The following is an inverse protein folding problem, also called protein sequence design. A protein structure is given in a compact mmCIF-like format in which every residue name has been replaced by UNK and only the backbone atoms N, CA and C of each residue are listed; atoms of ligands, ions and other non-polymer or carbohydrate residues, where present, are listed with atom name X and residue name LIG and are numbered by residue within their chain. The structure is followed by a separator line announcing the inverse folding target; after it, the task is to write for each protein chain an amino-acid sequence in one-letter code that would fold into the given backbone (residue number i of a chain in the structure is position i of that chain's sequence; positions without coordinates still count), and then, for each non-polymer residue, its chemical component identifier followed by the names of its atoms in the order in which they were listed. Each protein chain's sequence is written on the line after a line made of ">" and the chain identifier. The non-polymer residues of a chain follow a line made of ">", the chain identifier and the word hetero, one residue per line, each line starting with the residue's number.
data_IF_406823253846
#
_entry.id   IF_406823253846
#
_cell.length_a   1.000
_cell.length_b   1.000
_cell.length_c   1.000
_cell.angle_alpha   90.00
_cell.angle_beta   90.00
_cell.angle_gamma   90.00
#
_symmetry.space_group_name_H-M   'P 1'
#
loop_
_entity.id
_entity.type
_entity.pdbx_description
1 polymer ?
#
# COMPACT_ATOMS: atom_id res chain seq x y z
N UNK A 1 40.64 -1.18 40.53
CA UNK A 1 39.20 -1.35 39.60
C UNK A 1 38.83 -0.84 38.61
N UNK A 2 39.11 -0.52 37.02
CA UNK A 2 39.40 -0.06 36.30
C UNK A 2 37.57 0.24 35.92
N UNK A 3 36.98 1.29 35.88
CA UNK A 3 35.70 1.47 35.71
C UNK A 3 35.75 1.80 33.94
N UNK A 4 35.03 0.45 33.34
CA UNK A 4 35.18 0.85 31.90
C UNK A 4 33.87 2.35 31.18
N UNK A 5 34.11 3.23 30.77
CA UNK A 5 33.58 4.33 30.31
C UNK A 5 32.90 3.79 29.43
N UNK A 6 31.97 3.37 29.39
CA UNK A 6 30.53 3.00 28.20
C UNK A 6 30.64 4.54 27.17
N UNK A 7 31.15 4.26 25.98
CA UNK A 7 30.97 4.95 25.06
C UNK A 7 29.52 5.37 24.71
N UNK A 8 28.82 6.83 24.86
CA UNK A 8 27.67 6.78 24.28
C UNK A 8 27.60 6.84 22.96
N UNK A 9 26.64 5.64 22.26
CA UNK A 9 26.30 5.58 20.88
C UNK A 9 25.73 7.83 20.33
N UNK A 10 26.32 8.20 19.70
CA UNK A 10 25.93 9.53 19.08
C UNK A 10 24.84 9.30 18.06
N UNK A 11 23.51 9.34 17.89
CA UNK A 11 22.72 9.72 16.98
C UNK A 11 23.39 9.88 15.85
N UNK A 12 23.92 9.59 14.71
CA UNK A 12 23.55 10.21 13.90
C UNK A 12 22.63 10.65 13.44
N UNK A 13 23.00 12.57 12.68
CA UNK A 13 21.85 13.07 12.63
C UNK A 13 21.45 12.71 11.13
N UNK A 14 20.00 12.10 11.00
CA UNK A 14 19.57 11.96 9.86
C UNK A 14 20.13 13.35 8.66
N UNK A 15 20.70 13.09 7.73
CA UNK A 15 21.13 14.03 6.58
C UNK A 15 20.05 14.85 5.88
N UNK A 16 19.54 16.21 5.83
CA UNK A 16 18.29 16.72 5.36
C UNK A 16 18.72 15.74 3.62
N UNK A 17 16.94 15.54 3.69
CA UNK A 17 16.67 14.54 2.46
C UNK A 17 17.00 15.63 0.94
N UNK A 18 17.72 15.12 -0.05
CA UNK A 18 18.10 15.76 -1.36
C UNK A 18 16.37 15.51 -2.08
N UNK A 19 15.90 16.88 -2.41
CA UNK A 19 14.88 16.93 -3.43
C UNK A 19 14.56 16.13 -4.35
N UNK A 20 15.42 15.38 -5.01
CA UNK A 20 16.07 14.63 -5.82
C UNK A 20 15.35 12.97 -5.46
N UNK A 21 15.59 12.48 -4.44
CA UNK A 21 15.70 11.32 -3.97
C UNK A 21 13.79 11.57 -3.16
N UNK A 22 13.33 12.64 -2.93
CA UNK A 22 12.18 13.10 -2.77
C UNK A 22 10.84 12.84 -3.87
N UNK A 23 11.20 13.80 -5.30
CA UNK A 23 10.91 13.32 -6.46
C UNK A 23 10.94 11.79 -6.84
N UNK A 24 12.34 11.18 -6.49
CA UNK A 24 12.06 9.75 -7.02
C UNK A 24 11.11 9.04 -5.95
N UNK A 25 10.92 8.72 -5.01
CA UNK A 25 9.70 8.33 -3.98
C UNK A 25 8.49 8.58 -4.47
N UNK A 26 8.22 10.08 -5.05
CA UNK A 26 6.74 10.26 -5.24
C UNK A 26 6.76 9.61 -6.87
N UNK A 27 7.65 9.88 -7.60
CA UNK A 27 7.74 8.46 -8.72
C UNK A 27 7.06 7.26 -8.86
N UNK A 28 7.58 6.95 -8.04
CA UNK A 28 7.43 5.57 -6.96
C UNK A 28 5.83 5.26 -6.44
N UNK A 29 5.58 6.60 -5.94
CA UNK A 29 4.79 6.44 -4.93
C UNK A 29 3.49 7.30 -4.95
N UNK A 30 3.41 7.65 -6.12
CA UNK A 30 1.49 8.72 -6.60
C UNK A 30 0.96 8.44 -7.42
N UNK A 31 1.27 7.58 -8.38
CA UNK A 31 0.37 6.64 -9.44
C UNK A 31 -0.74 5.71 -8.54
N UNK A 32 -2.32 6.78 -8.97
CA UNK A 32 -3.15 6.08 -8.31
C UNK A 32 -3.98 5.18 -9.64
N UNK A 33 -4.50 4.00 -8.85
CA UNK A 33 -5.04 2.57 -9.88
C UNK A 33 -6.56 3.23 -10.17
N UNK A 34 -6.30 4.63 -11.21
CA UNK A 34 -7.62 4.62 -11.46
C UNK A 34 -7.37 4.84 -13.01
N UNK A 35 -7.77 3.42 -13.87
CA UNK A 35 -8.77 3.15 -15.57
C UNK A 35 -9.42 2.50 -15.05
N UNK A 36 -10.37 2.44 -13.79
CA UNK A 36 -11.38 0.65 -13.61
C UNK A 36 -12.89 1.87 -13.94
N UNK A 37 -13.07 3.00 -13.94
CA UNK A 37 -14.17 3.34 -13.65
C UNK A 37 -14.57 4.18 -15.35
N UNK A 38 -14.23 4.04 -16.31
CA UNK A 38 -14.77 4.59 -17.66
C UNK A 38 -15.85 3.40 -18.29
N UNK A 39 -16.40 2.36 -17.86
CA UNK A 39 -17.38 1.24 -18.77
C UNK A 39 -18.54 0.86 -17.49
N UNK A 40 -20.00 1.51 -17.96
CA UNK A 40 -21.22 1.43 -17.56
C UNK A 40 -20.76 -0.43 -16.69
N UNK A 41 -21.78 -0.75 -15.76
CA UNK A 41 -22.63 -2.23 -15.22
C UNK A 41 -23.31 -2.27 -16.00
N UNK A 42 -23.22 -3.78 -16.98
CA UNK A 42 -24.45 -4.22 -17.93
C UNK A 42 -24.90 -5.36 -17.36
N UNK A 43 -25.56 -5.40 -15.49
CA UNK A 43 -26.18 -6.33 -15.48
C UNK A 43 -27.73 -5.88 -14.83
N UNK A 44 -28.62 -6.61 -15.61
CA UNK A 44 -30.22 -6.29 -15.39
C UNK A 44 -30.98 -6.91 -14.71
N UNK A 45 -30.15 -7.76 -13.89
CA UNK A 45 -31.12 -9.45 -12.84
C UNK A 45 -30.42 -9.17 -11.54
N UNK A 46 -30.46 -8.29 -11.13
CA UNK A 46 -29.74 -8.39 -9.89
C UNK A 46 -31.22 -8.42 -9.12
N UNK A 47 -32.43 -8.40 -9.40
CA UNK A 47 -33.79 -8.07 -8.69
C UNK A 47 -34.26 -9.78 -8.39
N UNK A 48 -33.81 -10.82 -8.70
CA UNK A 48 -33.88 -12.02 -8.69
C UNK A 48 -33.38 -13.02 -7.72
N UNK A 49 -32.31 -12.48 -7.32
CA UNK A 49 -31.26 -13.21 -6.49
C UNK A 49 -31.59 -12.82 -4.85
N UNK A 50 -32.46 -11.52 -4.67
CA UNK A 50 -32.73 -11.19 -3.22
C UNK A 50 -34.45 -11.42 -2.66
N UNK A 51 -35.49 -12.68 -3.35
CA UNK A 51 -36.48 -13.23 -3.57
C UNK A 51 -36.20 -14.55 -2.55
N UNK A 52 -35.09 -15.32 -2.64
CA UNK A 52 -35.35 -16.56 -2.09
C UNK A 52 -34.66 -16.56 -0.58
N UNK A 53 -34.58 -15.24 0.36
CA UNK A 53 -34.20 -15.63 1.44
C UNK A 53 -35.50 -15.25 2.57
N UNK A 54 -35.61 -16.92 2.93
CA UNK A 54 -36.85 -17.13 4.07
C UNK A 54 -36.12 -16.72 5.78
N UNK A 55 -36.04 -15.73 5.99
CA UNK A 55 -35.86 -15.71 7.46
C UNK A 55 -36.53 -16.56 7.98
N UNK A 56 -36.25 -17.20 8.78
CA UNK A 56 -36.16 -18.19 9.99
C UNK A 56 -36.32 -17.40 11.25
N UNK A 57 -37.06 -16.65 11.95
CA UNK A 57 -36.24 -16.22 12.99
C UNK A 57 -36.85 -17.50 14.20
N UNK A 58 -35.40 -18.30 14.90
CA UNK A 58 -35.47 -18.85 16.26
C UNK A 58 -35.45 -17.90 17.25
N UNK A 59 -36.41 -18.21 18.29
CA UNK A 59 -36.05 -17.53 19.52
C UNK A 59 -35.46 -18.21 20.22
N UNK A 60 -34.56 -17.67 21.14
CA UNK A 60 -33.78 -18.53 21.99
C UNK A 60 -34.91 -19.34 23.20
N UNK A 61 -34.65 -20.35 23.17
CA UNK A 61 -35.88 -21.10 24.02
C UNK A 61 -34.91 -21.34 25.44
N UNK A 62 -35.27 -20.58 26.59
CA UNK A 62 -34.74 -20.63 27.79
C UNK A 62 -34.67 -21.97 28.87
N UNK A 63 -35.23 -23.00 28.63
CA UNK A 63 -34.77 -24.58 29.22
C UNK A 63 -34.07 -25.24 28.92
N UNK A 64 -33.00 -25.28 28.00
CA UNK A 64 -31.87 -26.25 28.03
C UNK A 64 -30.92 -26.58 29.34
N UNK A 65 -31.31 -26.84 30.44
CA UNK A 65 -30.34 -27.84 31.10
C UNK A 65 -28.82 -27.99 31.13
N UNK A 66 -28.08 -27.31 32.17
CA UNK A 66 -26.55 -27.56 32.35
C UNK A 66 -25.92 -29.02 32.08
N UNK A 67 -24.89 -29.10 31.29
CA UNK A 67 -24.16 -30.08 31.06
C UNK A 67 -23.10 -29.79 31.56
N UNK A 68 -22.89 -30.66 32.95
CA UNK A 68 -21.79 -31.19 33.65
C UNK A 68 -20.82 -31.92 33.02
N UNK A 69 -19.51 -31.94 32.40
CA UNK A 69 -18.72 -33.23 31.62
C UNK A 69 -17.62 -33.22 32.09
N UNK A 70 -17.39 -34.40 33.17
CA UNK A 70 -16.74 -35.66 33.93
C UNK A 70 -15.36 -34.91 32.97
N UNK A 71 -14.22 -35.10 33.91
CA UNK A 71 -13.25 -35.71 34.26
C UNK A 71 -13.45 -37.15 33.76
N UNK A 72 -12.71 -37.78 32.31
CA UNK A 72 -11.78 -39.07 32.12
C UNK A 72 -10.76 -39.18 31.99
N UNK A 73 -9.82 -39.48 32.79
CA UNK A 73 -8.06 -39.97 32.23
C UNK A 73 -8.47 -40.76 31.58
N UNK A 74 -7.48 -40.73 30.10
CA UNK A 74 -7.35 -41.45 29.40
C UNK A 74 -5.83 -41.94 29.13
N UNK A 75 -4.60 -43.19 29.62
CA UNK A 75 -3.54 -43.43 29.35
C UNK A 75 -2.87 -44.32 28.69
N UNK A 76 -4.09 -44.51 27.39
CA UNK A 76 -3.82 -45.44 26.44
C UNK A 76 -3.51 -44.64 25.20
N UNK A 77 -2.31 -43.64 24.99
CA UNK A 77 -1.96 -42.94 23.88
C UNK A 77 -0.71 -44.13 23.27
N UNK A 78 -1.31 -44.72 22.19
CA UNK A 78 -0.07 -45.52 21.28
C UNK A 78 -0.09 -44.97 20.03
N UNK A 79 1.11 -44.35 19.99
CA UNK A 79 1.71 -43.27 18.38
C UNK A 79 1.63 -44.47 17.44
N UNK A 80 0.88 -44.32 16.31
CA UNK A 80 0.76 -45.26 15.08
C UNK A 80 2.35 -45.01 14.09
N UNK A 81 2.85 -46.16 13.86
CA UNK A 81 4.04 -46.52 13.47
C UNK A 81 4.29 -44.97 11.75
N UNK A 82 5.31 -44.69 11.94
CA UNK A 82 5.72 -43.53 10.54
C UNK A 82 5.67 -44.52 9.42
N UNK A 83 4.83 -44.29 8.63
CA UNK A 83 4.47 -44.67 6.82
C UNK A 83 6.35 -44.24 6.12
N UNK A 84 7.35 -45.18 6.27
CA UNK A 84 8.18 -45.24 4.64
C UNK A 84 7.92 -44.91 3.66
N UNK A 85 8.26 -44.05 3.43
CA UNK A 85 8.32 -43.17 1.87
C UNK A 85 9.48 -44.12 1.01
N UNK A 86 9.05 -44.90 0.32
CA UNK A 86 9.73 -45.65 -0.97
C UNK A 86 10.21 -44.63 -1.77
N UNK A 87 12.15 -44.38 -1.58
CA UNK A 87 12.85 -43.90 -2.65
C UNK A 87 12.68 -44.72 -4.19
N UNK A 88 12.26 -43.85 -5.13
CA UNK A 88 12.28 -44.08 -6.18
C UNK A 88 13.56 -44.01 -7.10
N UNK A 89 14.53 -45.21 -7.40
CA UNK A 89 16.02 -45.16 -7.76
C UNK A 89 15.65 -45.06 -9.12
N UNK A 90 16.48 -44.05 -9.50
CA UNK A 90 16.84 -43.55 -10.96
C UNK A 90 17.63 -44.69 -11.92
N UNK A 91 16.83 -45.04 -13.28
CA UNK A 91 17.41 -45.82 -13.41
C UNK A 91 18.15 -45.37 -15.06
N UNK A 92 19.19 -45.09 -15.18
CA UNK A 92 20.16 -44.65 -16.21
C UNK A 92 19.85 -45.47 -17.54
N UNK A 93 19.21 -44.95 -18.28
CA UNK A 93 18.75 -45.76 -19.83
C UNK A 93 20.01 -45.34 -20.45
N UNK A 94 20.61 -46.26 -21.37
CA UNK A 94 22.07 -45.55 -22.22
C UNK A 94 22.03 -47.17 -23.06
N UNK A 95 21.13 -46.35 -24.63
CA UNK A 95 21.45 -47.24 -25.66
C UNK A 95 20.95 -46.30 -26.72
N UNK A 96 21.80 -46.07 -27.67
CA UNK A 96 20.96 -45.06 -29.12
C UNK A 96 20.27 -46.41 -29.97
N UNK A 97 19.01 -45.96 -29.78
CA UNK A 97 18.33 -47.00 -31.03
C UNK A 97 18.47 -45.86 -32.19
N UNK A 98 18.72 -46.36 -33.49
CA UNK A 98 18.59 -45.69 -34.52
C UNK A 98 16.99 -45.19 -34.68
N UNK A 99 16.57 -44.09 -35.19
CA UNK A 99 15.03 -44.04 -35.88
C UNK A 99 14.62 -45.02 -36.82
N UNK A 100 13.66 -45.81 -37.19
CA UNK A 100 13.32 -46.33 -37.73
C UNK A 100 13.04 -45.53 -38.87
N UNK A 101 12.91 -46.48 -40.84
CA UNK A 101 12.58 -45.68 -41.80
C UNK A 101 11.45 -44.56 -41.76
N UNK A 102 10.45 -45.53 -41.14
CA UNK A 102 8.82 -44.60 -41.13
C UNK A 102 8.67 -43.18 -40.61
N UNK A 103 9.71 -42.92 -39.19
CA UNK A 103 9.94 -41.78 -38.98
C UNK A 103 10.34 -40.36 -39.78
N UNK A 104 11.89 -40.75 -40.59
CA UNK A 104 11.87 -40.18 -41.89
C UNK A 104 10.79 -39.81 -42.54
N UNK A 105 10.07 -40.71 -43.06
CA UNK A 105 9.10 -40.57 -44.32
C UNK A 105 7.86 -39.52 -43.43
N UNK A 106 7.26 -39.86 -42.30
CA UNK A 106 6.51 -39.09 -42.05
C UNK A 106 6.90 -37.48 -41.42
N UNK A 107 8.39 -37.48 -41.03
CA UNK A 107 8.53 -35.99 -41.46
C UNK A 107 8.74 -35.36 -42.44
N UNK A 108 9.17 -35.63 -43.43
CA UNK A 108 9.36 -35.24 -45.17
C UNK A 108 8.14 -35.03 -45.50
N UNK A 109 7.16 -35.46 -45.09
CA UNK A 109 5.40 -35.40 -45.61
C UNK A 109 5.12 -34.21 -44.38
N UNK A 110 5.25 -34.62 -43.02
CA UNK A 110 4.57 -32.72 -42.61
C UNK A 110 5.68 -31.76 -43.14
N UNK A 111 7.01 -31.73 -43.63
CA UNK A 111 7.66 -30.43 -43.42
C UNK A 111 6.87 -29.96 -45.35
N UNK A 112 6.41 -31.23 -45.85
CA UNK A 112 6.00 -30.56 -47.38
C UNK A 112 4.52 -29.64 -47.27
N UNK A 113 3.55 -30.22 -46.05
CA UNK A 113 2.67 -29.72 -45.71
C UNK A 113 2.74 -28.32 -45.16
N UNK A 114 3.31 -28.28 -44.27
CA UNK A 114 3.42 -26.72 -43.91
C UNK A 114 4.47 -25.97 -44.59
N UNK A 115 5.26 -26.63 -45.70
CA UNK A 115 5.87 -25.55 -46.93
C UNK A 115 4.47 -25.15 -47.69
N UNK A 116 3.47 -25.57 -48.19
CA UNK A 116 2.19 -25.09 -48.58
C UNK A 116 1.47 -24.20 -47.77
N UNK A 117 1.42 -24.62 -46.78
CA UNK A 117 0.38 -23.61 -45.99
C UNK A 117 0.84 -22.45 -45.49
N UNK A 118 2.63 -22.02 -45.51
CA UNK A 118 3.03 -21.62 -45.56
C UNK A 118 3.44 -20.28 -47.24
N UNK A 119 3.37 -21.01 -47.81
CA UNK A 119 3.29 -20.65 -49.77
C UNK A 119 1.90 -19.98 -49.76
N UNK A 120 0.55 -20.65 -49.74
CA UNK A 120 -1.09 -19.97 -49.34
C UNK A 120 -0.86 -19.06 -48.57
N UNK A 121 -0.07 -18.39 -47.37
CA UNK A 121 -0.72 -17.17 -46.75
C UNK A 121 0.11 -16.10 -47.03
N UNK A 122 1.27 -16.66 -47.94
CA UNK A 122 1.98 -14.50 -48.51
C UNK A 122 0.75 -14.71 -49.98
N UNK A 123 0.28 -15.43 -50.62
CA UNK A 123 -0.65 -14.74 -51.67
C UNK A 123 -1.68 -13.72 -51.13
N UNK A 124 -1.91 -14.12 -50.06
CA UNK A 124 -2.95 -12.73 -49.99
C UNK A 124 -2.80 -11.39 -49.42
N UNK A 125 -3.29 -10.61 -50.59
CA UNK A 125 -2.68 -9.50 -50.75
C UNK A 125 -2.93 -8.37 -48.84
N UNK A 126 -1.90 -8.02 -49.28
CA UNK A 126 -1.90 -6.85 -48.09
C UNK A 126 -2.66 -5.76 -48.14
N UNK A 127 -4.01 -5.83 -47.22
CA UNK A 127 -5.17 -5.00 -46.61
C UNK A 127 -4.65 -3.73 -45.92
N UNK A 128 -4.34 -2.74 -46.05
CA UNK A 128 -4.28 -1.34 -45.19
C UNK A 128 -4.70 -1.53 -44.32
N UNK A 129 -3.95 -1.07 -43.10
CA UNK A 129 -3.84 -1.03 -41.38
C UNK A 129 -5.27 -0.21 -41.23
N UNK A 130 -6.39 -0.46 -41.45
CA UNK A 130 -7.16 0.59 -40.69
C UNK A 130 -7.12 -0.03 -39.11
N UNK A 131 -7.38 0.86 -37.97
CA UNK A 131 -7.70 1.17 -36.74
C UNK A 131 -6.90 -0.27 -35.96
N UNK A 132 -5.99 0.29 -35.10
CA UNK A 132 -5.22 -0.90 -34.13
C UNK A 132 -6.20 -1.07 -32.87
N UNK A 133 -6.99 -2.87 -33.19
CA UNK A 133 -7.85 -2.59 -31.83
C UNK A 133 -7.32 -2.73 -31.00
N UNK A 134 -7.06 -1.98 -29.61
CA UNK A 134 -6.30 -2.48 -28.66
C UNK A 134 -6.49 -3.55 -27.90
N UNK A 135 -5.73 -4.57 -27.85
CA UNK A 135 -5.97 -5.92 -27.37
C UNK A 135 -6.21 -5.66 -25.85
N UNK A 136 -7.06 -5.58 -24.83
CA UNK A 136 -7.36 -5.64 -23.87
C UNK A 136 -7.18 -6.97 -23.18
N UNK A 137 -6.23 -7.58 -22.80
CA UNK A 137 -6.07 -8.87 -22.03
C UNK A 137 -6.27 -9.16 -20.24
N UNK A 138 -7.17 -9.51 -19.94
CA UNK A 138 -7.33 -8.99 -18.46
C UNK A 138 -6.73 -10.26 -17.84
N UNK A 139 -5.27 -10.12 -17.30
CA UNK A 139 -4.55 -11.07 -16.98
C UNK A 139 -5.14 -11.01 -15.11
N UNK A 140 -5.61 -12.19 -14.39
CA UNK A 140 -5.95 -12.55 -12.89
C UNK A 140 -4.44 -12.99 -12.32
N UNK A 141 -3.95 -12.39 -11.65
CA UNK A 141 -2.76 -13.67 -10.74
C UNK A 141 -2.90 -13.40 -9.48
N UNK A 142 -3.37 -14.54 -9.08
CA UNK A 142 -4.33 -14.92 -7.74
C UNK A 142 -3.13 -14.83 -6.37
N UNK A 143 -1.79 -14.96 -6.75
CA UNK A 143 -0.69 -14.96 -5.97
C UNK A 143 0.30 -13.80 -5.70
N UNK A 144 0.43 -13.36 -4.70
CA UNK A 144 0.82 -12.07 -3.71
C UNK A 144 2.13 -11.91 -5.23
N UNK A 145 3.04 -12.59 -5.14
CA UNK A 145 3.87 -12.35 -6.13
C UNK A 145 3.27 -11.93 -7.56
N UNK A 146 2.85 -12.41 -8.02
CA UNK A 146 1.94 -11.94 -9.57
C UNK A 146 1.30 -10.29 -9.11
N UNK A 147 0.63 -10.17 -7.98
CA UNK A 147 -0.07 -9.00 -8.21
C UNK A 147 0.82 -7.91 -8.20
N UNK A 148 2.26 -8.00 -7.30
CA UNK A 148 3.56 -7.37 -7.18
C UNK A 148 3.91 -7.21 -8.42
N UNK A 149 3.91 -8.28 -9.34
CA UNK A 149 4.33 -8.12 -10.54
C UNK A 149 3.31 -7.40 -11.67
N UNK A 150 2.19 -7.40 -11.10
CA UNK A 150 1.36 -6.59 -12.36
C UNK A 150 1.73 -4.87 -11.31
N UNK A 151 2.01 -4.65 -10.46
CA UNK A 151 2.05 -3.59 -9.80
C UNK A 151 3.21 -2.62 -10.68
N UNK A 152 4.52 -3.73 -10.63
CA UNK A 152 5.83 -3.42 -11.31
C UNK A 152 5.30 -3.35 -12.49
N UNK A 153 4.63 -3.74 -13.57
CA UNK A 153 3.97 -3.89 -14.63
C UNK A 153 3.67 -2.41 -15.11
N UNK A 154 2.19 -2.18 -14.19
CA UNK A 154 1.93 -1.02 -14.05
C UNK A 154 2.49 0.73 -14.40
N UNK A 155 4.34 0.39 -13.13
CA UNK A 155 4.93 1.15 -13.08
C UNK A 155 6.56 0.75 -14.08
N UNK A 156 5.88 0.38 -15.02
CA UNK A 156 7.27 -0.70 -15.98
C UNK A 156 8.08 0.82 -16.51
N UNK A 157 7.52 1.80 -17.17
CA UNK A 157 7.73 3.29 -17.48
C UNK A 157 8.55 3.80 -16.64
N UNK A 158 8.53 3.87 -15.20
CA UNK A 158 9.37 4.05 -14.71
C UNK A 158 10.94 3.11 -14.00
N UNK A 159 11.28 2.21 -14.65
CA UNK A 159 12.03 0.90 -14.98
C UNK A 159 12.47 0.98 -16.23
N UNK A 160 12.45 1.76 -17.26
CA UNK A 160 13.41 1.72 -18.56
C UNK A 160 14.68 2.31 -18.17
N UNK A 161 14.55 3.25 -17.88
CA UNK A 161 15.60 3.89 -17.55
C UNK A 161 16.86 3.45 -16.30
N UNK A 162 16.59 2.33 -16.14
CA UNK A 162 17.67 1.65 -15.34
C UNK A 162 18.53 0.18 -15.90
N UNK A 163 18.04 0.66 -17.45
CA UNK A 163 18.85 -0.40 -18.25
C UNK A 163 19.61 -0.17 -19.34
N UNK A 164 19.77 1.07 -19.61
CA UNK A 164 20.48 1.69 -20.57
C UNK A 164 21.37 2.82 -20.14
N UNK A 165 22.39 3.15 -18.81
CA UNK A 165 22.72 3.96 -17.92
C UNK A 165 24.36 3.99 -18.55
N UNK A 166 24.69 3.13 -18.81
CA UNK A 166 26.09 2.77 -19.34
C UNK A 166 26.56 3.10 -20.75
N UNK A 167 25.98 4.12 -21.20
CA UNK A 167 26.56 4.29 -22.60
C UNK A 167 26.32 6.01 -23.31
N UNK A 168 27.02 7.10 -23.04
CA UNK A 168 27.25 7.50 -24.30
C UNK A 168 27.29 9.49 -24.10
N UNK A 169 28.19 10.04 -24.74
CA UNK A 169 28.75 11.52 -24.20
C UNK A 169 27.46 12.96 -24.27
N UNK A 170 28.15 14.09 -23.34
CA UNK A 170 27.03 14.96 -23.32
C UNK A 170 27.47 15.54 -24.58
N UNK A 171 26.67 15.92 -25.19
CA UNK A 171 26.49 17.52 -25.86
C UNK A 171 24.95 18.21 -25.66
N UNK A 172 25.30 19.25 -25.57
CA UNK A 172 24.51 20.54 -24.90
C UNK A 172 23.70 21.18 -26.37
N UNK A 173 22.59 21.54 -25.49
CA UNK A 173 21.61 21.76 -26.59
C UNK A 173 21.59 23.02 -26.81
N UNK A 174 20.95 24.00 -27.66
CA UNK A 174 20.94 25.65 -27.56
C UNK A 174 19.27 25.83 -27.38
N UNK A 175 19.30 26.92 -27.01
CA UNK A 175 18.12 27.71 -26.76
C UNK A 175 17.24 27.72 -27.87
N UNK A 176 16.13 27.26 -27.71
CA UNK A 176 14.95 27.62 -28.83
C UNK A 176 14.32 28.42 -28.07
N UNK A 177 13.47 29.72 -28.56
CA UNK A 177 12.44 30.48 -27.80
C UNK A 177 11.16 29.87 -28.25
N UNK A 178 10.39 29.17 -27.92
CA UNK A 178 9.10 28.73 -28.43
C UNK A 178 7.89 29.35 -27.88
N UNK A 179 7.05 30.39 -28.55
CA UNK A 179 5.85 30.75 -28.21
C UNK A 179 4.52 29.28 -28.17
N UNK A 180 4.73 29.51 -26.80
CA UNK A 180 3.51 28.63 -26.24
C UNK A 180 1.46 29.16 -26.18
N UNK A 181 0.84 28.09 -27.18
CA UNK A 181 -0.35 28.35 -27.37
C UNK A 181 -1.06 28.68 -25.89
N UNK A 182 -1.46 29.47 -25.71
CA UNK A 182 -2.88 29.46 -24.60
C UNK A 182 -3.90 28.75 -24.22
N UNK A 183 -3.77 27.37 -24.05
CA UNK A 183 -4.66 26.18 -23.07
C UNK A 183 -5.64 26.76 -22.15
N UNK A 184 -6.78 27.50 -22.16
CA UNK A 184 -8.19 27.58 -21.42
C UNK A 184 -7.77 26.43 -20.11
N UNK A 185 -6.94 27.27 -19.26
CA UNK A 185 -7.80 26.38 -18.06
C UNK A 185 -8.36 27.57 -17.21
N UNK A 186 -9.66 27.22 -17.32
CA UNK A 186 -10.55 27.61 -16.59
C UNK A 186 -10.49 26.72 -15.23
N UNK A 187 -9.94 28.16 -14.40
CA UNK A 187 -9.52 27.71 -13.19
C UNK A 187 -10.81 27.34 -12.19
N UNK A 188 -10.95 25.95 -12.06
CA UNK A 188 -12.03 25.57 -10.80
C UNK A 188 -12.39 26.33 -10.04
N UNK A 189 -13.64 26.94 -9.72
CA UNK A 189 -13.56 27.99 -8.56
C UNK A 189 -13.24 26.89 -7.35
N UNK A 190 -12.84 27.71 -6.14
CA UNK A 190 -12.88 26.65 -4.88
C UNK A 190 -14.53 26.10 -4.45
N UNK A 191 -14.17 24.56 -4.19
CA UNK A 191 -15.58 24.44 -3.67
C UNK A 191 -16.05 24.76 -2.17
N UNK A 192 -17.04 25.56 -1.58
CA UNK A 192 -16.44 25.49 -0.04
C UNK A 192 -17.47 24.24 0.67
N UNK A 193 -17.01 23.72 1.55
CA UNK A 193 -17.74 22.43 2.40
C UNK A 193 -17.28 22.63 3.86
N UNK A 194 -17.89 21.75 4.40
CA UNK A 194 -17.33 21.57 6.04
C UNK A 194 -16.55 19.96 6.09
N UNK A 195 -15.77 20.03 6.81
CA UNK A 195 -14.76 18.69 7.34
C UNK A 195 -15.15 18.55 8.83
N UNK A 196 -14.59 17.31 9.17
CA UNK A 196 -14.17 17.10 10.23
C UNK A 196 -12.84 17.09 10.30
N UNK A 197 -11.63 17.58 11.26
CA UNK A 197 -10.43 17.40 11.06
C UNK A 197 -9.57 17.60 12.28
N UNK A 198 -8.65 16.93 12.39
CA UNK A 198 -7.99 17.43 13.69
C UNK A 198 -6.54 17.65 13.62
N UNK A 199 -6.35 18.44 11.99
CA UNK A 199 -5.40 19.35 11.33
C UNK A 199 -5.83 20.86 11.25
N UNK A 200 -4.47 20.89 11.48
CA UNK A 200 -4.51 22.85 10.85
C UNK A 200 -4.11 22.89 9.57
N UNK A 201 -5.62 23.61 8.43
CA UNK A 201 -5.13 23.69 7.14
C UNK A 201 -4.45 24.61 6.33
N UNK A 202 -3.97 24.78 5.55
CA UNK A 202 -3.28 23.98 4.67
C UNK A 202 -2.21 23.16 5.47
N UNK A 203 -2.08 21.68 4.66
CA UNK A 203 -1.01 21.03 5.47
C UNK A 203 0.27 21.62 5.12
N UNK A 204 1.23 21.89 5.44
CA UNK A 204 2.62 22.05 5.60
C UNK A 204 3.50 20.55 5.65
N UNK A 205 3.78 19.84 3.96
CA UNK A 205 4.02 18.96 4.16
C UNK A 205 5.88 18.95 3.34
N UNK A 206 6.10 20.42 2.81
CA UNK A 206 7.23 20.69 2.69
C UNK A 206 8.24 21.10 3.60
N UNK A 207 7.70 21.24 4.97
CA UNK A 207 8.44 21.47 6.22
C UNK A 207 9.33 22.45 5.73
N UNK A 208 8.43 23.57 5.13
CA UNK A 208 8.90 24.75 4.87
C UNK A 208 10.66 25.69 4.52
N UNK A 209 10.98 25.17 3.63
CA UNK A 209 12.34 25.70 4.09
C UNK A 209 13.46 26.88 4.61
N UNK A 210 11.92 27.61 4.77
CA UNK A 210 12.53 28.96 6.02
C UNK A 210 12.21 29.04 7.05
N UNK A 211 11.63 27.79 8.03
CA UNK A 211 11.02 27.85 8.99
C UNK A 211 11.70 26.72 9.91
N UNK A 212 12.66 26.19 9.74
CA UNK A 212 13.55 25.22 10.36
C UNK A 212 12.90 24.16 11.66
N UNK A 213 11.45 24.43 11.36
CA UNK A 213 10.64 23.88 12.52
C UNK A 213 10.55 22.40 12.62
N UNK A 214 10.63 21.52 13.29
CA UNK A 214 10.37 19.90 13.62
C UNK A 214 9.14 19.84 12.54
N UNK A 215 8.86 18.82 12.13
CA UNK A 215 8.04 17.91 12.14
C UNK A 215 6.73 17.44 13.20
N UNK A 216 5.85 17.97 13.41
CA UNK A 216 4.96 17.54 14.84
C UNK A 216 4.85 16.21 14.90
N UNK A 217 4.88 15.24 13.88
CA UNK A 217 4.76 13.94 13.76
C UNK A 217 6.20 13.03 14.52
N UNK A 218 6.92 13.87 14.06
CA UNK A 218 8.16 13.15 14.39
C UNK A 218 9.10 13.52 15.46
N UNK A 219 8.78 14.86 16.40
CA UNK A 219 8.61 15.00 17.68
C UNK A 219 8.35 14.79 19.16
N UNK A 220 6.59 14.62 18.50
CA UNK A 220 5.40 13.77 19.30
C UNK A 220 4.73 12.39 18.27
N UNK A 221 5.02 11.12 18.62
CA UNK A 221 4.22 10.10 18.25
C UNK A 221 3.40 10.06 18.40
N UNK A 222 2.47 11.26 19.27
CA UNK A 222 0.73 11.19 19.75
C UNK A 222 0.50 12.31 19.24
N UNK A 223 0.83 13.22 18.16
CA UNK A 223 0.16 13.73 17.12
C UNK A 223 -0.34 13.28 16.17
N UNK A 224 0.13 11.83 16.00
CA UNK A 224 -0.52 11.25 14.64
C UNK A 224 -2.23 10.34 15.49
N UNK A 225 -1.53 10.68 16.86
CA UNK A 225 -2.84 9.75 17.19
C UNK A 225 -4.33 10.89 17.49
N UNK A 226 -3.90 11.70 18.14
CA UNK A 226 -4.87 12.83 18.05
C UNK A 226 -4.64 14.42 17.24
N UNK A 227 -3.84 14.61 16.53
CA UNK A 227 -3.46 15.75 16.47
C UNK A 227 -3.99 16.71 17.08
N UNK A 228 -4.71 18.31 16.61
CA UNK A 228 -5.32 18.89 17.13
C UNK A 228 -6.46 18.79 17.96
N UNK A 229 -7.25 17.73 18.01
CA UNK A 229 -8.29 17.21 18.44
C UNK A 229 -9.13 17.50 17.03
N UNK A 230 -10.11 16.74 16.76
CA UNK A 230 -11.72 16.88 16.30
C UNK A 230 -12.11 17.97 16.04
N UNK A 231 -12.57 18.63 14.43
CA UNK A 231 -13.10 19.94 14.76
C UNK A 231 -14.15 19.94 13.54
N UNK A 232 -14.95 20.04 13.01
CA UNK A 232 -16.21 20.97 12.77
C UNK A 232 -15.52 22.56 11.51
N UNK A 233 -14.42 22.21 10.75
CA UNK A 233 -14.24 23.11 9.94
C UNK A 233 -14.54 23.34 8.36
N UNK A 234 -15.23 24.74 7.96
CA UNK A 234 -15.15 25.26 7.12
C UNK A 234 -14.19 25.67 6.05
N UNK A 235 -13.96 24.85 5.02
CA UNK A 235 -12.90 24.75 4.13
C UNK A 235 -13.33 25.01 2.75
N UNK A 236 -12.20 25.87 1.92
CA UNK A 236 -12.16 26.06 0.79
C UNK A 236 -11.06 24.65 0.28
N UNK A 237 -12.24 23.59 -0.56
CA UNK A 237 -11.36 22.55 -1.62
C UNK A 237 -11.18 22.79 -2.72
N UNK A 238 -9.97 23.36 -3.25
CA UNK A 238 -9.67 23.47 -4.42
C UNK A 238 -9.52 22.60 -5.32
N UNK A 239 -10.23 21.20 -5.08
CA UNK A 239 -10.22 19.78 -5.71
C UNK A 239 -8.67 19.06 -5.23
N UNK A 240 -8.76 18.27 -6.31
CA UNK A 240 -7.30 17.25 -6.33
C UNK A 240 -5.87 17.87 -6.39
N UNK A 241 -5.59 19.15 -7.07
CA UNK A 241 -4.59 19.82 -7.02
C UNK A 241 -3.83 20.74 -6.17
N UNK A 242 -5.40 21.19 -5.91
CA UNK A 242 -5.44 23.03 -4.97
C UNK A 242 -5.28 22.54 -3.11
N UNK A 243 -5.48 21.72 -2.94
CA UNK A 243 -5.09 21.04 -1.13
C UNK A 243 -6.95 21.97 -0.76
N UNK A 244 -6.64 21.90 0.93
CA UNK A 244 -7.89 22.45 1.49
C UNK A 244 -7.24 24.17 2.50
N UNK A 245 -7.71 24.38 2.48
CA UNK A 245 -7.80 26.39 3.05
C UNK A 245 -8.88 26.34 4.10
N UNK A 246 -8.66 26.81 5.52
CA UNK A 246 -9.61 27.13 6.16
C UNK A 246 -10.14 28.25 6.52
N UNK A 247 -11.24 28.24 5.40
CA UNK A 247 -12.25 29.70 6.27
C UNK A 247 -12.82 30.28 7.36
N UNK A 248 -13.25 29.52 7.73
CA UNK A 248 -13.98 29.69 9.24
C UNK A 248 -13.76 28.56 10.39
N UNK A 249 -13.84 28.59 11.78
CA UNK A 249 -13.84 27.21 12.70
C UNK A 249 -13.16 26.47 13.01
N UNK A 250 -11.70 26.88 12.24
CA UNK A 250 -10.69 25.14 11.94
C UNK A 250 -9.45 26.16 13.06
N UNK A 251 -9.04 25.43 13.23
CA UNK A 251 -7.50 25.42 14.09
C UNK A 251 -6.44 26.94 13.85
N UNK A 252 -6.80 27.21 12.54
CA UNK A 252 -5.85 28.15 12.25
C UNK A 252 -6.44 29.83 12.77
N UNK A 253 -7.61 29.76 13.05
CA UNK A 253 -8.35 30.42 13.92
C UNK A 253 -8.08 30.85 14.95
N UNK A 254 -8.21 29.69 15.81
CA UNK A 254 -7.55 29.41 17.22
C UNK A 254 -5.95 29.69 17.57
N UNK A 255 -5.13 30.19 16.85
CA UNK A 255 -4.14 30.54 16.39
C UNK A 255 -2.90 29.66 16.53
N UNK A 256 -3.77 28.29 16.26
CA UNK A 256 -2.28 27.35 15.73
C UNK A 256 -2.08 27.66 14.04
N UNK A 257 -0.64 27.28 14.07
CA UNK A 257 0.41 27.25 12.84
C UNK A 257 -0.47 25.83 12.31
N UNK A 258 0.01 26.30 10.68
CA UNK A 258 -0.40 24.85 9.59
C UNK A 258 0.45 23.84 10.49
N UNK A 259 -0.46 22.82 10.25
CA UNK A 259 -0.07 21.53 10.73
C UNK A 259 1.28 20.69 9.75
N UNK A 260 2.39 20.33 10.62
CA UNK A 260 3.50 20.61 9.83
C UNK A 260 4.03 18.58 9.74
N UNK A 261 4.12 18.02 8.61
CA UNK A 261 4.04 16.47 8.72
C UNK A 261 5.48 16.45 7.52
N UNK A 262 6.67 15.76 7.63
CA UNK A 262 8.10 15.39 7.25
C UNK A 262 7.48 14.43 6.11
N UNK A 263 7.62 14.60 4.93
CA UNK A 263 7.77 14.05 3.84
C UNK A 263 8.16 12.22 4.07
N UNK A 264 9.02 12.00 5.43
CA UNK A 264 9.07 10.35 6.09
C UNK A 264 7.53 9.81 6.79
N UNK A 265 7.47 11.00 7.32
CA UNK A 265 6.00 11.08 7.78
C UNK A 265 4.55 10.59 6.45
N UNK A 266 4.76 11.23 5.96
CA UNK A 266 3.91 11.38 4.46
C UNK A 266 4.24 9.92 4.16
N UNK A 267 5.75 9.34 3.69
CA UNK A 267 5.91 8.14 2.82
C UNK A 267 5.03 7.17 3.77
N UNK A 268 5.43 7.17 5.33
CA UNK A 268 5.25 5.92 5.54
C UNK A 268 3.77 5.56 5.50
N UNK A 269 3.12 6.57 5.76
CA UNK A 269 1.07 6.57 5.58
C UNK A 269 0.60 6.24 4.08
N UNK A 270 1.95 6.75 3.04
CA UNK A 270 1.22 6.47 1.71
C UNK A 270 2.10 5.20 1.37
N UNK A 271 3.16 4.38 2.02
CA UNK A 271 3.63 3.40 1.86
C UNK A 271 2.23 2.26 2.43
N UNK A 272 2.14 2.16 3.78
CA UNK A 272 0.74 1.67 4.36
C UNK A 272 -0.24 1.56 3.21
N UNK A 273 -0.53 2.52 3.02
CA UNK A 273 -2.19 2.31 2.05
C UNK A 273 -2.03 1.69 0.45
N UNK A 274 -0.73 1.90 0.28
CA UNK A 274 -0.28 1.23 -1.32
C UNK A 274 0.30 -0.30 -1.13
N UNK A 275 0.20 -0.65 0.09
CA UNK A 275 0.55 -2.70 -0.32
C UNK A 275 0.12 -3.20 -0.67
N UNK A 276 0.44 -4.24 -1.58
CA UNK A 276 -0.13 -5.22 -2.78
C UNK A 276 -1.36 -5.83 -1.90
N UNK A 277 -1.28 -6.11 -0.85
CA UNK A 277 -2.26 -6.54 0.44
C UNK A 277 -1.84 -7.07 1.76
N UNK A 278 -2.03 -7.00 2.47
CA UNK A 278 -2.05 -6.96 4.22
C UNK A 278 -2.09 -7.91 4.79
N UNK A 279 -0.91 -9.24 4.55
CA UNK A 279 -0.93 -10.22 5.23
C UNK A 279 -0.75 -10.19 6.84
N UNK A 280 -1.41 -10.35 7.76
CA UNK A 280 -1.36 -9.88 8.78
C UNK A 280 -0.90 -10.82 10.00
N UNK A 281 0.71 -10.68 10.84
CA UNK A 281 1.28 -11.67 11.88
C UNK A 281 1.20 -11.20 13.37
N UNK A 282 1.17 -12.16 14.11
CA UNK A 282 1.40 -11.44 15.65
C UNK A 282 2.83 -10.70 14.97
N UNK A 283 2.77 -9.84 16.20
CA UNK A 283 4.08 -8.95 16.82
C UNK A 283 4.63 -9.58 17.34
N UNK A 284 5.79 -9.93 17.31
CA UNK A 284 7.16 -10.70 18.34
C UNK A 284 7.27 -9.78 19.21
N UNK A 285 7.04 -10.39 20.77
CA UNK A 285 7.15 -10.06 21.75
C UNK A 285 6.05 -9.20 22.40
N UNK A 286 5.11 -9.09 21.94
CA UNK A 286 3.91 -8.59 22.14
C UNK A 286 2.76 -9.62 22.41
N UNK A 287 1.93 -10.06 24.02
CA UNK A 287 0.86 -10.54 23.85
C UNK A 287 -0.16 -10.37 24.50
N UNK A 288 -1.36 -10.23 23.85
CA UNK A 288 -2.42 -9.35 24.63
C UNK A 288 -2.57 -10.34 25.64
N UNK A 289 -2.29 -11.10 26.81
CA UNK A 289 -2.64 -11.39 27.53
C UNK A 289 -1.83 -10.99 28.75
N UNK A 290 -0.98 -10.94 28.37
CA UNK A 290 0.70 -10.44 29.18
C UNK A 290 0.57 -8.88 29.31
N UNK A 291 -0.51 -8.12 28.08
CA UNK A 291 0.14 -6.97 28.23
C UNK A 291 -0.55 -6.13 28.99
N UNK A 292 0.45 -5.14 29.77
CA UNK A 292 -0.15 -4.12 30.71
C UNK A 292 -0.10 -2.86 29.94
N UNK A 293 -1.68 -2.57 29.72
CA UNK A 293 -2.64 -1.70 29.25
C UNK A 293 -2.80 -0.62 29.98
N UNK A 294 -2.12 -0.57 31.64
CA UNK A 294 -2.90 0.43 31.98
C UNK A 294 -1.05 1.58 32.04
N UNK A 295 0.20 0.68 32.14
CA UNK A 295 1.55 1.44 31.71
C UNK A 295 1.37 1.72 30.59
N UNK A 296 0.55 0.92 29.65
CA UNK A 296 0.58 1.98 28.02
C UNK A 296 0.03 3.05 28.10
N UNK A 297 -1.20 2.96 28.06
CA UNK A 297 -1.57 4.47 28.04
C UNK A 297 -1.29 5.51 29.14
N UNK A 298 -0.59 5.39 30.54
CA UNK A 298 0.12 6.05 30.90
C UNK A 298 1.43 6.55 30.40
N UNK A 299 2.00 6.16 29.55
CA UNK A 299 3.18 5.89 28.39
C UNK A 299 2.55 7.53 27.52
N UNK A 300 1.53 7.41 27.61
CA UNK A 300 0.99 8.66 26.54
C UNK A 300 1.04 10.02 26.94
N UNK A 301 0.48 9.79 28.69
CA UNK A 301 0.54 11.42 29.36
C UNK A 301 1.93 12.10 29.56
N UNK A 302 2.99 11.09 29.18
CA UNK A 302 4.14 11.44 29.63
C UNK A 302 5.03 12.52 28.74
N UNK A 303 5.40 13.87 29.63
CA UNK A 303 5.33 15.41 28.76
C UNK A 303 7.30 14.58 28.36
N UNK A 304 7.30 15.45 27.20
CA UNK A 304 8.83 15.09 26.47
C UNK A 304 9.69 15.83 27.71
N UNK A 305 10.57 14.38 27.94
CA UNK A 305 11.61 15.36 28.57
C UNK A 305 12.69 15.16 28.02
N UNK A 306 12.90 16.36 27.73
CA UNK A 306 13.80 17.13 26.57
C UNK A 306 13.17 17.05 24.67
N UNK A 307 11.94 17.57 24.45
CA UNK A 307 11.21 17.81 23.42
C UNK A 307 11.13 16.69 22.73
N UNK A 308 11.21 15.28 23.13
CA UNK A 308 11.18 14.32 22.05
C UNK A 308 10.57 13.55 22.84
N UNK A 309 9.38 12.99 22.34
CA UNK A 309 7.98 12.12 22.43
C UNK A 309 8.74 10.34 22.09
N UNK A 310 8.76 9.68 23.68
CA UNK A 310 9.61 8.47 23.37
C UNK A 310 8.55 7.52 23.08
N UNK A 311 8.02 6.92 21.84
CA UNK A 311 7.20 5.68 21.72
C UNK A 311 7.75 4.26 22.34
N UNK A 312 7.40 4.05 23.71
CA UNK A 312 7.29 3.24 24.28
C UNK A 312 6.69 1.19 24.19
N UNK A 313 5.66 1.75 23.72
CA UNK A 313 4.69 0.75 22.74
C UNK A 313 4.31 0.60 21.75
N UNK A 314 4.03 -0.17 21.00
CA UNK A 314 3.14 -0.13 19.59
C UNK A 314 1.82 0.20 19.65
N UNK A 315 1.31 1.32 18.81
CA UNK A 315 0.33 1.60 19.21
C UNK A 315 -0.63 0.96 17.31
N UNK A 316 -1.57 0.98 17.55
CA UNK A 316 -2.40 0.45 16.18
C UNK A 316 -2.38 1.60 15.47
N UNK A 317 -2.37 1.32 13.93
CA UNK A 317 -2.35 2.54 13.17
C UNK A 317 -3.14 3.24 12.99
N UNK A 318 -5.01 2.52 12.90
CA UNK A 318 -6.01 2.85 13.24
C UNK A 318 -6.91 3.37 14.20
N UNK A 319 -6.65 3.16 15.40
CA UNK A 319 -7.04 3.31 16.50
C UNK A 319 -6.01 3.67 17.69
N UNK A 320 -6.66 3.92 19.11
CA UNK A 320 -5.78 4.14 20.04
C UNK A 320 -5.43 3.31 20.79
N UNK A 321 -5.70 2.12 20.37
CA UNK A 321 -5.51 0.98 21.64
C UNK A 321 -3.87 0.36 21.09
N UNK A 322 -3.39 -0.50 21.88
CA UNK A 322 -1.88 -1.02 21.80
C UNK A 322 -2.29 -2.25 20.94
N UNK A 323 -0.84 -2.20 19.80
CA UNK A 323 -1.12 -2.86 18.61
C UNK A 323 -0.55 -4.17 19.23
N UNK A 324 -0.92 -5.37 18.49
CA UNK A 324 -0.02 -6.98 18.64
C UNK A 324 0.25 -7.53 17.38
N UNK A 325 -0.59 -6.79 16.40
CA UNK A 325 -0.19 -7.54 15.17
C UNK A 325 0.37 -6.50 14.53
N UNK A 326 1.14 -7.21 12.69
CA UNK A 326 1.88 -6.19 11.77
C UNK A 326 1.28 -6.95 10.41
N UNK A 327 1.18 -5.84 9.80
CA UNK A 327 1.45 -6.39 8.37
C UNK A 327 3.06 -6.88 8.16
N UNK A 328 2.97 -8.42 7.47
CA UNK A 328 4.09 -8.97 7.06
C UNK A 328 4.02 -9.72 5.86
N UNK A 329 3.56 -9.13 4.61
CA UNK A 329 3.70 -8.76 3.59
C UNK A 329 4.82 -8.43 2.65
N UNK A 330 5.76 -9.42 2.26
CA UNK A 330 6.62 -9.09 1.77
C UNK A 330 6.78 -7.77 0.63
N UNK A 331 7.42 -6.60 0.95
CA UNK A 331 8.09 -5.37 0.15
C UNK A 331 9.14 -5.75 -1.10
N UNK A 332 8.97 -5.37 -2.14
CA UNK A 332 10.04 -5.47 -3.18
C UNK A 332 10.93 -3.98 -2.84
N UNK A 333 9.80 -3.14 -2.86
CA UNK A 333 10.65 -1.58 -2.96
C UNK A 333 10.15 -1.01 -0.89
N UNK A 334 11.20 -0.69 -0.46
CA UNK A 334 11.36 0.13 0.70
C UNK A 334 10.41 1.69 0.47
N UNK A 335 9.89 2.44 1.80
CA UNK A 335 8.81 3.71 1.43
C UNK A 335 9.56 4.34 0.72
N UNK A 336 10.84 4.44 0.40
CA UNK A 336 11.68 5.08 -0.98
C UNK A 336 11.46 5.14 -2.36
N UNK A 337 11.13 3.81 -2.63
CA UNK A 337 11.19 3.02 -3.95
C UNK A 337 12.62 2.48 -4.15
N UNK A 338 13.61 2.19 -3.58
CA UNK A 338 14.56 1.36 -3.46
C UNK A 338 14.43 0.17 -3.39
N UNK A 339 14.85 -0.84 -4.01
CA UNK A 339 15.10 -1.98 -3.93
C UNK A 339 15.34 -2.57 -2.61
N UNK A 340 14.22 -3.46 -2.23
CA UNK A 340 14.71 -4.79 -0.83
C UNK A 340 14.83 -5.61 -1.19
N UNK A 341 16.25 -5.74 -1.24
CA UNK A 341 16.95 -7.60 -1.06
C UNK A 341 15.67 -8.51 -0.33
N UNK A 342 15.51 -9.87 -0.94
CA UNK A 342 14.40 -10.36 -0.35
C UNK A 342 14.77 -11.22 1.13
N UNK A 343 16.25 -10.81 1.50
CA UNK A 343 16.97 -11.26 2.36
C UNK A 343 16.59 -10.10 3.71
N UNK A 344 16.33 -8.71 3.20
CA UNK A 344 16.55 -8.13 4.04
C UNK A 344 15.37 -7.64 5.02
N UNK A 345 15.51 -7.54 6.41
CA UNK A 345 14.18 -7.29 7.31
C UNK A 345 13.43 -6.31 7.05
N UNK A 346 13.93 -5.11 6.27
CA UNK A 346 13.50 -4.25 5.56
C UNK A 346 12.24 -4.25 4.87
N UNK A 347 12.20 -5.81 4.23
CA UNK A 347 11.28 -5.90 3.47
C UNK A 347 9.73 -6.41 3.91
N UNK A 348 10.22 -6.87 4.84
CA UNK A 348 9.08 -7.25 6.07
C UNK A 348 7.84 -6.85 6.19
N UNK A 349 6.75 -6.59 5.21
CA UNK A 349 5.59 -5.58 6.34
C UNK A 349 5.46 -4.36 5.53
N UNK A 350 5.13 -3.42 5.41
CA UNK A 350 4.29 -2.11 4.67
C UNK A 350 4.46 -1.16 6.59
N UNK A 351 4.72 -1.39 7.32
CA UNK A 351 4.82 -0.35 9.07
C UNK A 351 3.85 -0.82 9.25
N UNK A 352 2.39 -1.13 8.71
CA UNK A 352 0.75 -1.27 9.06
C UNK A 352 0.93 -2.24 10.77
N UNK A 353 0.45 -1.40 11.90
CA UNK A 353 0.65 -2.38 13.05
C UNK A 353 -1.17 -2.14 13.42
N UNK A 354 -1.78 -3.12 14.38
CA UNK A 354 -3.11 -3.39 14.45
C UNK A 354 -3.38 -3.92 15.76
N UNK A 355 -4.56 -3.21 16.34
CA UNK A 355 -4.84 -3.84 17.63
C UNK A 355 -5.67 -5.49 17.26
N UNK A 356 -6.30 -6.11 18.45
CA UNK A 356 -7.21 -7.41 17.57
C UNK A 356 -8.55 -7.30 17.29
N UNK A 357 -9.07 -5.62 17.76
CA UNK A 357 -10.39 -5.56 17.11
C UNK A 357 -10.18 -5.46 15.46
N UNK A 358 -9.51 -4.07 15.64
CA UNK A 358 -9.14 -3.71 13.93
C UNK A 358 -8.09 -4.70 12.92
N UNK A 359 -7.93 -5.86 13.88
CA UNK A 359 -7.44 -7.22 12.93
C UNK A 359 -8.34 -8.16 12.85
N UNK A 360 -9.19 -8.29 13.50
CA UNK A 360 -11.14 -8.97 13.24
C UNK A 360 -11.44 -7.90 12.33
N UNK A 361 -11.72 -6.78 12.09
CA UNK A 361 -11.89 -5.68 11.19
C UNK A 361 -11.48 -6.23 9.58
N UNK A 362 -9.98 -5.85 9.64
CA UNK A 362 -9.32 -6.28 8.49
C UNK A 362 -9.35 -7.76 7.92
N UNK A 363 -9.83 -8.79 8.68
CA UNK A 363 -10.04 -9.78 8.17
C UNK A 363 -11.73 -10.14 7.50
N UNK A 364 -12.34 -9.52 8.02
CA UNK A 364 -13.62 -9.27 7.63
C UNK A 364 -13.84 -8.59 6.84
N UNK A 365 -12.81 -7.27 6.09
CA UNK A 365 -13.05 -6.30 4.86
C UNK A 365 -11.85 -6.76 4.24
N UNK A 366 -11.76 -7.91 3.85
CA UNK A 366 -10.23 -8.39 2.83
C UNK A 366 -9.88 -7.74 2.77
N UNK A 367 -9.16 -7.02 3.82
CA UNK A 367 -7.73 -6.05 4.24
C UNK A 367 -8.04 -4.55 3.53
N UNK A 368 -9.18 -4.28 3.01
CA UNK A 368 -9.70 -3.19 2.69
C UNK A 368 -9.65 -1.77 3.47
N UNK A 369 -8.30 -1.08 3.64
CA UNK A 369 -8.13 0.02 5.08
C UNK A 369 -9.37 0.90 5.24
N UNK A 370 -9.39 1.35 3.86
CA UNK A 370 -11.14 2.21 3.84
C UNK A 370 -12.17 1.82 4.05
N UNK A 371 -12.52 0.29 4.20
CA UNK A 371 -13.51 -0.41 4.54
C UNK A 371 -13.73 -0.53 6.01
N UNK A 372 -12.40 -0.90 6.86
CA UNK A 372 -11.97 -1.10 8.26
C UNK A 372 -12.22 0.44 8.80
N UNK A 373 -11.39 1.26 8.48
CA UNK A 373 -11.87 3.09 8.97
C UNK A 373 -13.39 3.07 9.23
N UNK A 374 -13.92 3.04 7.89
CA UNK A 374 -15.61 3.13 7.95
C UNK A 374 -16.34 2.50 8.70
N UNK A 375 -15.99 0.86 9.19
CA UNK A 375 -16.44 0.12 10.18
C UNK A 375 -16.33 0.09 11.63
N UNK A 376 -14.84 0.77 11.98
CA UNK A 376 -14.68 1.39 13.23
C UNK A 376 -15.68 1.75 13.67
N UNK A 377 -16.44 1.20 15.24
CA UNK A 377 -17.69 1.57 15.61
C UNK A 377 -17.29 3.28 16.01
N UNK A 378 -18.90 4.04 16.22
CA UNK A 378 -18.41 5.52 16.65
C UNK A 378 -17.75 5.97 18.28
N UNK A 379 -18.12 4.55 19.05
CA UNK A 379 -18.02 4.53 20.34
C UNK A 379 -16.26 4.60 20.65
N UNK A 380 -15.60 3.90 19.35
CA UNK A 380 -13.84 3.55 19.43
C UNK A 380 -13.57 4.83 18.93
N UNK A 381 -12.54 5.43 19.37
CA UNK A 381 -11.42 6.82 19.02
C UNK A 381 -10.10 6.47 17.76
N UNK A 382 -11.07 6.77 16.59
CA UNK A 382 -10.01 6.54 14.91
C UNK A 382 -8.48 7.58 15.10
N UNK A 383 -8.31 6.73 14.91
CA UNK A 383 -6.74 7.83 15.05
C UNK A 383 -6.30 8.89 14.11
N UNK A 384 -6.04 10.15 14.41
CA UNK A 384 -6.69 11.53 13.40
C UNK A 384 -5.81 11.34 12.22
N UNK A 385 -4.49 10.56 12.16
CA UNK A 385 -4.04 10.37 11.04
C UNK A 385 -4.59 8.93 10.55
N UNK A 386 -5.82 8.10 10.67
CA UNK A 386 -6.05 7.11 9.89
C UNK A 386 -6.50 7.67 8.52
N UNK A 387 -7.21 8.96 8.55
CA UNK A 387 -7.55 9.12 7.30
C UNK A 387 -7.04 9.92 6.28
N UNK A 388 -4.92 9.84 6.74
CA UNK A 388 -4.12 9.86 5.62
C UNK A 388 -3.93 8.11 5.21
N UNK A 389 -4.80 7.55 5.08
CA UNK A 389 -4.39 5.71 4.98
C UNK A 389 -5.53 5.69 3.92
N UNK A 390 -6.43 6.23 3.56
CA UNK A 390 -7.27 6.32 2.24
C UNK A 390 -7.24 6.75 1.47
N UNK A 391 -8.19 6.66 0.04
CA UNK A 391 -7.48 7.13 -0.94
C UNK A 391 -8.83 8.53 -1.14
N UNK A 392 -7.56 9.83 -1.38
CA UNK A 392 -8.05 11.08 -2.02
C UNK A 392 -8.57 12.03 -0.35
N UNK A 393 -7.28 11.44 0.18
CA UNK A 393 -7.52 12.02 1.72
C UNK A 393 -6.03 13.14 1.17
N UNK A 394 -6.00 13.90 2.21
CA UNK A 394 -5.10 15.45 2.05
C UNK A 394 -3.59 14.98 1.46
N UNK A 395 -3.02 13.65 2.38
CA UNK A 395 -2.04 13.23 1.84
C UNK A 395 -1.72 12.76 0.55
N UNK A 396 -3.14 11.72 -0.20
CA UNK A 396 -3.06 11.49 -0.85
C UNK A 396 -3.12 12.38 -2.36
N UNK A 397 -4.00 13.82 -1.95
CA UNK A 397 -4.41 14.91 -3.26
C UNK A 397 -2.76 15.90 -3.23
N UNK A 398 -2.57 15.95 -1.61
CA UNK A 398 -0.96 16.77 -2.07
C UNK A 398 0.24 15.93 -3.32
N UNK A 399 0.29 14.32 -3.16
CA UNK A 399 1.27 14.12 -3.87
C UNK A 399 0.85 13.78 -4.97
N UNK A 400 -0.51 13.58 -5.64
CA UNK A 400 -1.25 13.69 -6.98
C UNK A 400 -0.97 15.00 -7.86
N UNK A 401 -0.93 16.13 -6.79
CA UNK A 401 -0.31 17.11 -7.72
C UNK A 401 0.75 17.56 -8.23
N UNK A 402 2.27 16.92 -7.30
CA UNK A 402 3.20 17.02 -7.72
C UNK A 402 3.30 15.89 -9.34
N UNK A 403 3.12 14.46 -9.27
CA UNK A 403 2.69 13.91 -10.10
C UNK A 403 2.50 14.24 -11.80
N UNK A 404 0.69 15.50 -11.69
CA UNK A 404 0.60 16.26 -12.75
C UNK A 404 1.50 17.07 -13.35
N UNK A 405 2.54 17.75 -12.49
CA UNK A 405 3.38 19.11 -12.57
C UNK A 405 4.85 18.73 -13.33
N UNK A 406 5.00 17.31 -13.03
CA UNK A 406 6.15 16.57 -13.36
C UNK A 406 6.02 16.15 -14.93
N UNK A 407 4.30 15.34 -14.77
CA UNK A 407 4.55 15.11 -16.32
C UNK A 407 4.32 16.13 -17.47
N UNK A 408 4.19 17.25 -17.11
CA UNK A 408 4.07 18.68 -17.64
C UNK A 408 5.97 19.01 -18.25
N UNK A 409 6.34 18.90 -17.26
CA UNK A 409 7.87 19.44 -17.41
C UNK A 409 8.69 18.25 -18.22
N UNK A 410 7.99 17.05 -18.82
CA UNK A 410 8.92 16.08 -19.18
C UNK A 410 8.57 15.89 -20.72
N UNK A 411 7.30 16.68 -21.01
CA UNK A 411 6.62 16.40 -22.03
C UNK A 411 7.27 17.47 -23.29
N UNK A 412 7.87 18.57 -22.87
CA UNK A 412 8.65 19.42 -23.78
C UNK A 412 10.01 18.88 -24.81
#
# INVERSE_FOLDING_TARGET
>A
MIRSKKKAHRCERTQPYSMDRYRKALRLFGKSKSQLEKMGFPHGNLGNYLRSYNLRVRRSNPDLVDIESDDDSDETYLPKARSKRKQKRVVSISSEEQPSEGLLKLAQQLGREIEQEIEQQLETPLKQPSEQQALVTKLRLPSIRGKTFLNMLANRDIFSDLIDADSEEVSEPESVVVRGSTSNYEANKPTVRHIMTAFAHPLDVELGTETYEPCEFCMNFTFGMFGLGLKKVEVADYGVTGGLEELSGGHRSAGYPRTRICNVCCLDRLYMHRCAGHEISSLPGYEVATFDYAKAFHSLEQSAVGGNYKQTNPWCTLCLNPAFFRCNTEQLLDKFGRDVGPLSSQGNGCGLLLCEPCKRLMDANGNDLAKVIARIPASEVVRADADFLVVGSDLHRYFHKQEGFLCMHFAC
#
